data_IF_124144512707
#
_entry.id   IF_124144512707
#
_cell.length_a   1.000
_cell.length_b   1.000
_cell.length_c   1.000
_cell.angle_alpha   90.00
_cell.angle_beta   90.00
_cell.angle_gamma   90.00
#
_symmetry.space_group_name_H-M   'P 1'
#
loop_
_entity.id
_entity.type
_entity.pdbx_description
1 polymer ?
#
# COMPACT_ATOMS: atom_id res chain seq x y z
N UNK A 1 6.05 5.42 1.05
CA UNK A 1 5.77 4.68 0.12
C UNK A 1 6.30 4.77 -1.04
N UNK A 2 6.51 3.66 -2.46
CA UNK A 2 6.81 4.04 -3.66
C UNK A 2 8.64 3.38 -4.23
N UNK A 3 8.37 3.18 -5.01
CA UNK A 3 9.84 2.73 -5.58
C UNK A 3 10.63 3.97 -6.40
N UNK A 4 12.01 3.93 -6.18
CA UNK A 4 12.76 5.49 -6.64
C UNK A 4 13.69 5.04 -7.95
N UNK A 5 13.22 3.63 -8.32
CA UNK A 5 14.02 3.47 -9.14
C UNK A 5 13.77 3.38 -10.36
N UNK A 6 14.09 2.83 -11.66
CA UNK A 6 13.89 2.40 -12.71
C UNK A 6 12.46 1.53 -13.01
N UNK A 7 11.78 2.13 -13.97
CA UNK A 7 10.67 1.07 -13.44
C UNK A 7 10.71 -0.23 -14.08
N UNK A 8 11.50 -0.42 -14.93
CA UNK A 8 12.05 -2.14 -15.31
C UNK A 8 12.58 -2.81 -14.18
N UNK A 9 12.81 -2.18 -13.04
CA UNK A 9 12.99 -2.79 -11.62
C UNK A 9 11.90 -3.53 -11.42
N UNK A 10 11.12 -3.00 -11.07
CA UNK A 10 9.29 -3.33 -11.06
C UNK A 10 9.62 -5.01 -11.59
N UNK A 11 9.81 -5.21 -12.55
CA UNK A 11 9.92 -6.66 -13.21
C UNK A 11 11.11 -7.92 -12.73
N UNK A 12 11.86 -7.43 -11.84
CA UNK A 12 12.62 -8.05 -10.73
C UNK A 12 11.42 -8.97 -9.43
N UNK A 13 11.25 -9.56 -9.07
CA UNK A 13 10.37 -10.34 -8.56
C UNK A 13 10.32 -9.99 -7.17
N UNK A 14 11.73 -9.90 -6.73
CA UNK A 14 11.83 -9.73 -5.29
C UNK A 14 11.57 -8.21 -5.11
N UNK A 15 11.82 -6.91 -5.89
CA UNK A 15 11.29 -5.84 -5.65
C UNK A 15 10.15 -5.66 -5.88
N UNK A 16 9.53 -6.23 -6.75
CA UNK A 16 8.00 -6.39 -7.68
C UNK A 16 7.21 -6.77 -5.61
N UNK A 17 7.60 -7.29 -5.14
CA UNK A 17 6.72 -8.56 -3.98
C UNK A 17 7.12 -7.36 -2.43
N UNK A 18 8.49 -6.89 -2.71
CA UNK A 18 8.55 -5.88 -1.42
C UNK A 18 7.92 -4.78 -1.73
N UNK A 19 7.53 -4.25 -2.47
CA UNK A 19 6.36 -2.81 -3.01
C UNK A 19 5.19 -3.22 -2.71
N UNK A 20 5.05 -4.21 -3.38
CA UNK A 20 3.39 -4.46 -3.59
C UNK A 20 2.93 -5.60 -2.27
N UNK A 21 3.65 -6.28 -1.52
CA UNK A 21 3.03 -6.28 0.19
C UNK A 21 3.13 -5.41 0.62
N UNK A 22 3.98 -4.25 0.60
CA UNK A 22 3.85 -3.07 1.35
C UNK A 22 2.67 -2.08 1.35
N UNK A 23 2.28 -2.34 0.27
CA UNK A 23 1.34 -1.60 -0.23
C UNK A 23 0.01 -2.30 0.09
N UNK A 24 -0.05 -3.47 0.49
CA UNK A 24 -1.08 -4.89 0.39
C UNK A 24 -1.13 -4.50 1.99
N UNK A 25 -0.24 -4.45 2.56
CA UNK A 25 -0.56 -4.28 4.29
C UNK A 25 -1.20 -2.73 4.54
N UNK A 26 -0.51 -1.54 3.62
CA UNK A 26 -1.75 -0.38 4.08
C UNK A 26 -3.09 -0.32 3.57
N UNK A 27 -3.44 -1.45 2.29
CA UNK A 27 -4.80 -1.53 2.39
C UNK A 27 -5.72 -2.38 3.16
N UNK A 28 -4.38 -3.36 4.01
CA UNK A 28 -5.29 -4.53 5.20
C UNK A 28 -5.48 -3.64 6.56
N UNK A 29 -4.47 -2.27 6.72
CA UNK A 29 -4.79 -1.48 7.67
C UNK A 29 -5.77 -0.81 7.43
N UNK A 30 -6.11 -0.12 6.81
CA UNK A 30 -7.54 0.64 5.91
C UNK A 30 -9.20 -0.33 6.06
N UNK A 31 -8.92 -1.44 5.83
CA UNK A 31 -10.02 -1.97 5.73
C UNK A 31 -10.28 -3.01 7.13
N UNK A 32 -9.17 -2.18 8.41
CA UNK A 32 -10.22 -3.22 9.66
C UNK A 32 -9.52 -4.24 9.79
N UNK A 33 -8.54 -4.98 8.71
CA UNK A 33 -8.19 -6.70 8.99
C UNK A 33 -9.21 -7.25 7.79
N UNK A 34 -10.47 -6.93 7.23
CA UNK A 34 -10.96 -7.47 6.77
C UNK A 34 -10.29 -7.68 5.17
N UNK A 35 -9.99 -9.27 4.95
CA UNK A 35 -9.63 -9.58 3.54
C UNK A 35 -9.99 -9.31 2.34
N UNK A 36 -11.16 -9.47 2.23
CA UNK A 36 -11.87 -9.10 1.14
C UNK A 36 -11.99 -7.26 0.92
N UNK A 37 -12.14 -6.67 2.21
CA UNK A 37 -12.04 -5.44 1.75
C UNK A 37 -10.66 -4.51 1.49
N UNK A 38 -9.78 -5.71 2.13
CA UNK A 38 -8.60 -4.93 1.89
C UNK A 38 -7.97 -5.04 0.49
N UNK A 39 -8.53 -6.37 -0.55
CA UNK A 39 -8.17 -6.58 -1.61
C UNK A 39 -8.70 -5.86 -2.77
N UNK A 40 -9.97 -4.81 -2.43
CA UNK A 40 -10.52 -4.28 -3.13
C UNK A 40 -9.91 -2.54 -3.18
N UNK A 41 -9.53 -2.29 -1.79
CA UNK A 41 -8.89 -1.08 -1.35
C UNK A 41 -7.55 -1.42 -2.33
N UNK A 42 -6.71 -2.59 -2.14
CA UNK A 42 -5.35 -2.69 -3.17
C UNK A 42 -5.86 -2.14 -4.76
N UNK A 43 -6.81 -2.67 -5.23
CA UNK A 43 -6.86 -2.75 -6.42
C UNK A 43 -7.39 -0.90 -6.66
N UNK A 44 -8.47 -0.49 -6.01
CA UNK A 44 -8.83 1.08 -5.99
C UNK A 44 -8.08 2.41 -5.48
N UNK A 45 -7.25 1.52 -4.66
CA UNK A 45 -6.27 3.11 -3.74
C UNK A 45 -7.47 3.39 -2.50
N UNK A 46 -6.15 3.52 -1.71
CA UNK A 46 -7.08 3.54 -0.64
C UNK A 46 -6.52 5.06 0.65
N UNK A 47 -6.25 6.27 -0.38
CA UNK A 47 -5.37 6.95 0.18
C UNK A 47 -6.20 8.16 1.08
N UNK A 48 -7.41 8.50 0.11
CA UNK A 48 -8.21 9.58 1.09
C UNK A 48 -8.89 8.64 2.31
N UNK A 49 -9.18 7.36 2.49
CA UNK A 49 -9.37 6.75 3.25
C UNK A 49 -8.67 6.43 4.56
N UNK A 50 -7.37 5.74 4.35
CA UNK A 50 -5.86 6.00 5.15
C UNK A 50 -6.16 7.73 5.45
N UNK A 51 -6.46 8.57 4.82
CA UNK A 51 -6.64 10.00 5.30
C UNK A 51 -7.63 10.15 6.29
N UNK A 52 -8.63 10.12 6.22
CA UNK A 52 -10.03 10.30 6.83
C UNK A 52 -9.73 8.88 8.22
N UNK A 53 -9.22 8.04 8.09
CA UNK A 53 -8.49 7.31 9.27
C UNK A 53 -7.55 8.20 10.30
N UNK A 54 -6.49 8.73 9.49
CA UNK A 54 -5.30 9.09 10.00
C UNK A 54 -4.18 8.24 10.01
N UNK A 55 -4.31 7.49 9.11
CA UNK A 55 -3.30 6.28 9.17
C UNK A 55 -2.08 6.29 8.02
N UNK A 56 -1.70 8.11 7.84
CA UNK A 56 -1.04 7.98 6.29
C UNK A 56 0.54 7.67 6.75
N UNK A 57 0.76 7.94 7.89
CA UNK A 57 2.11 7.32 8.43
C UNK A 57 2.41 5.86 8.35
N UNK A 58 1.29 5.24 8.98
CA UNK A 58 1.39 4.06 9.39
C UNK A 58 1.35 3.01 7.89
N UNK A 59 0.30 3.40 7.17
CA UNK A 59 0.52 2.56 5.91
C UNK A 59 1.24 3.09 4.97
N UNK A 60 2.73 4.10 5.37
CA UNK A 60 3.18 4.70 5.15
C UNK A 60 3.19 5.30 3.56
N UNK A 61 1.92 6.05 3.21
CA UNK A 61 1.73 7.02 2.26
C UNK A 61 1.74 8.38 2.59
N UNK A 62 2.53 8.83 4.04
CA UNK A 62 2.92 10.23 4.18
C UNK A 62 4.85 9.97 5.03
N UNK A 63 5.63 10.34 4.75
CA UNK A 63 6.87 10.40 5.61
C UNK A 63 6.35 10.52 7.34
N UNK A 64 6.57 10.04 8.47
CA UNK A 64 6.61 10.08 9.52
C UNK A 64 7.93 10.96 10.06
#
# INVERSE_FOLDING_TARGET
MGHRGPANELLDADTNLKYAGKYLKGAYLVSGGNIEMAMKWYARGYYYEAKRLGLLVETGLRSG
#
